data_IF_043682709860
#
_entry.id   IF_043682709860
#
_cell.length_a   1.000
_cell.length_b   1.000
_cell.length_c   1.000
_cell.angle_alpha   90.00
_cell.angle_beta   90.00
_cell.angle_gamma   90.00
#
_symmetry.space_group_name_H-M   'P 1'
#
loop_
_entity.id
_entity.type
_entity.pdbx_description
1 polymer ?
#
# COMPACT_ATOMS: atom_id res chain seq x y z
N UNK A 1 -8.89 3.54 -9.56
CA UNK A 1 -7.66 3.20 -9.07
C UNK A 1 -6.75 4.71 -8.42
N UNK A 2 -6.77 4.58 -7.29
CA UNK A 2 -5.88 6.01 -6.67
C UNK A 2 -4.25 5.06 -6.01
N UNK A 3 -2.76 5.88 -6.79
CA UNK A 3 -1.40 6.18 -6.29
C UNK A 3 -1.02 7.09 -5.61
N UNK A 4 -0.83 7.36 -4.40
CA UNK A 4 0.02 8.49 -3.58
C UNK A 4 1.20 7.99 -2.86
N UNK A 5 2.02 8.33 -3.10
CA UNK A 5 3.19 8.83 -2.43
C UNK A 5 3.53 9.63 -1.24
N UNK A 6 3.61 9.75 -0.08
CA UNK A 6 4.18 10.43 1.02
C UNK A 6 5.46 10.83 1.37
N UNK A 7 6.07 11.88 0.57
CA UNK A 7 7.60 11.99 0.33
C UNK A 7 7.85 11.92 2.16
N UNK A 8 7.57 12.69 2.95
CA UNK A 8 7.92 12.64 4.10
C UNK A 8 7.89 11.38 5.00
N UNK A 9 6.81 10.79 5.10
CA UNK A 9 6.35 9.33 5.48
C UNK A 9 7.35 8.36 4.88
N UNK A 10 7.64 8.37 3.35
CA UNK A 10 8.09 7.61 2.63
C UNK A 10 7.23 6.04 2.59
N UNK A 11 5.86 6.49 2.05
CA UNK A 11 4.99 5.11 2.02
C UNK A 11 4.39 6.08 0.82
N UNK A 12 3.65 4.71 0.10
CA UNK A 12 3.40 3.99 -0.62
C UNK A 12 1.84 3.72 -1.28
N UNK A 13 1.07 4.40 -0.91
CA UNK A 13 -0.81 3.95 -1.07
C UNK A 13 -1.29 3.84 -2.05
N UNK A 14 -1.42 1.89 -2.35
CA UNK A 14 -2.46 2.00 -3.58
C UNK A 14 -3.51 1.51 -3.34
N UNK A 15 -4.59 2.14 -4.00
CA UNK A 15 -6.01 2.29 -3.75
C UNK A 15 -7.06 1.90 -4.88
N UNK A 16 -7.44 0.53 -5.00
CA UNK A 16 -8.03 0.01 -6.39
C UNK A 16 -9.74 0.21 -6.26
N UNK A 17 -10.34 0.67 -5.42
CA UNK A 17 -11.67 0.86 -4.86
C UNK A 17 -11.94 2.35 -4.77
N UNK A 18 -12.60 3.05 -4.74
CA UNK A 18 -13.65 4.30 -3.75
C UNK A 18 -14.93 3.76 -2.87
N UNK A 19 -15.31 3.49 -2.40
CA UNK A 19 -15.20 3.78 -0.83
C UNK A 19 -13.50 3.15 -0.44
N UNK A 20 -12.88 4.01 0.61
CA UNK A 20 -11.62 3.23 1.44
C UNK A 20 -12.23 2.58 2.10
N UNK A 21 -13.14 2.32 2.85
CA UNK A 21 -13.56 1.41 4.17
C UNK A 21 -12.91 0.15 4.28
N UNK A 22 -11.74 -0.08 3.88
CA UNK A 22 -11.48 -1.28 4.81
C UNK A 22 -11.81 -2.18 6.00
N UNK A 23 -11.99 -3.72 6.17
CA UNK A 23 -12.99 -4.17 7.54
C UNK A 23 -11.96 -5.13 8.00
N UNK A 24 -10.57 -5.00 7.21
CA UNK A 24 -9.82 -5.43 7.40
C UNK A 24 -8.14 -5.38 6.69
N UNK A 25 -7.14 -5.80 7.28
CA UNK A 25 -5.63 -5.27 7.51
C UNK A 25 -4.53 -6.66 7.54
N UNK A 26 -3.88 -7.36 7.16
CA UNK A 26 -2.85 -7.92 7.20
C UNK A 26 -1.29 -7.14 6.80
N UNK A 27 -0.39 -7.36 7.77
CA UNK A 27 1.38 -6.79 7.87
C UNK A 27 1.87 -7.92 7.12
N UNK A 28 2.08 -7.82 5.94
CA UNK A 28 3.46 -8.71 5.71
C UNK A 28 4.46 -8.75 6.18
N UNK A 29 5.68 -9.08 6.57
CA UNK A 29 6.67 -9.17 7.34
C UNK A 29 7.95 -8.33 6.59
N UNK A 30 7.63 -8.03 5.25
CA UNK A 30 8.40 -6.87 4.42
C UNK A 30 7.98 -5.55 4.17
N UNK A 31 7.08 -4.77 5.20
CA UNK A 31 6.96 -3.69 5.19
C UNK A 31 4.86 -3.46 4.24
N UNK A 32 4.74 -4.31 3.34
CA UNK A 32 3.67 -4.20 2.90
C UNK A 32 2.39 -4.70 3.57
N UNK A 33 1.11 -3.88 3.82
CA UNK A 33 0.06 -3.61 4.81
C UNK A 33 -0.76 -4.15 3.26
N UNK A 34 -1.67 -5.21 3.49
CA UNK A 34 -2.94 -5.25 2.57
C UNK A 34 -3.92 -5.21 2.86
N UNK A 35 -4.88 -4.07 2.51
CA UNK A 35 -6.06 -3.89 3.00
C UNK A 35 -6.92 -4.41 2.20
N UNK A 36 -8.25 -5.04 3.19
CA UNK A 36 -9.24 -5.86 3.19
C UNK A 36 -10.70 -5.07 3.20
N UNK A 37 -11.76 -5.65 2.55
CA UNK A 37 -13.18 -5.39 2.84
C UNK A 37 -13.62 -6.70 2.49
N UNK A 38 -13.79 -7.19 3.20
CA UNK A 38 -14.64 -8.80 3.72
C UNK A 38 -13.55 -9.51 2.87
N UNK A 39 -13.48 -10.39 2.15
CA UNK A 39 -12.26 -10.95 0.88
C UNK A 39 -11.84 -10.31 0.13
N UNK A 40 -11.96 -9.17 -0.30
CA UNK A 40 -11.76 -8.23 -1.32
C UNK A 40 -10.47 -7.17 -1.00
N UNK A 41 -9.28 -7.57 -1.22
CA UNK A 41 -8.14 -6.51 -1.63
C UNK A 41 -8.73 -5.18 -2.28
N UNK A 42 -8.85 -4.38 -1.67
CA UNK A 42 -9.09 -2.88 -1.57
C UNK A 42 -7.88 -2.22 -1.92
N UNK A 43 -6.76 -2.33 -1.35
CA UNK A 43 -5.82 -1.56 -0.93
C UNK A 43 -4.49 -1.89 -0.49
N UNK A 44 -3.24 -1.43 -0.89
CA UNK A 44 -1.95 -1.61 -0.48
C UNK A 44 -1.28 -0.26 0.14
N UNK A 45 -0.49 -0.71 1.39
CA UNK A 45 0.06 0.22 1.57
C UNK A 45 1.41 -0.43 2.14
N UNK A 46 2.33 0.59 1.35
CA UNK A 46 3.94 0.32 1.65
C UNK A 46 4.54 1.16 2.31
N UNK A 47 5.38 0.13 3.49
CA UNK A 47 6.43 1.38 3.99
C UNK A 47 7.49 1.16 3.79
N UNK A 48 8.33 2.07 3.70
CA UNK A 48 9.78 2.47 3.20
C UNK A 48 10.12 2.06 1.79
N UNK A 49 8.96 2.58 0.92
CA UNK A 49 8.77 2.66 -0.48
C UNK A 49 10.07 2.81 -1.24
N UNK A 50 10.87 3.83 -1.03
CA UNK A 50 11.90 4.82 -1.37
C UNK A 50 12.58 2.80 -1.80
N UNK A 51 12.97 2.55 -0.20
CA UNK A 51 13.77 1.30 -0.24
C UNK A 51 13.87 0.15 -1.38
N UNK A 52 12.31 -0.23 -1.14
CA UNK A 52 11.53 -1.03 -1.78
C UNK A 52 12.42 -1.32 -3.50
N UNK A 53 11.67 0.00 -4.14
CA UNK A 53 12.06 0.75 -5.25
C UNK A 53 12.92 0.98 -5.89
N UNK A 54 14.58 1.46 -5.42
CA UNK A 54 16.05 1.93 -4.92
C UNK A 54 16.36 0.67 -6.29
N UNK A 55 15.81 -0.51 -6.20
CA UNK A 55 16.60 -1.12 -7.25
C UNK A 55 15.87 -1.16 -8.56
N UNK A 56 14.80 -0.42 -9.13
CA UNK A 56 13.40 -0.49 -9.90
C UNK A 56 14.59 0.64 -11.29
N UNK A 57 15.42 1.10 -10.37
CA UNK A 57 16.37 1.93 -11.60
C UNK A 57 16.61 0.72 -13.00
N UNK A 58 16.27 0.84 -14.07
CA UNK A 58 17.08 0.35 -15.12
C UNK A 58 17.61 1.64 -16.14
#
# INVERSE_FOLDING_TARGET
>A
MLIDYDREADVLYISFKRPQDATDSEMMDNGVLLRYREDELVGITILDASRMFANIRA
#
